data_IF_258255733877
#
_entry.id   IF_258255733877
#
_cell.length_a   1.000
_cell.length_b   1.000
_cell.length_c   1.000
_cell.angle_alpha   90.00
_cell.angle_beta   90.00
_cell.angle_gamma   90.00
#
_symmetry.space_group_name_H-M   'P 1'
#
loop_
_entity.id
_entity.type
_entity.pdbx_description
1 polymer ?
#
# COMPACT_ATOMS: atom_id res chain seq x y z
N UNK A 1 20.64 16.77 -26.94
CA UNK A 1 20.24 17.68 -27.59
C UNK A 1 18.87 16.71 -26.89
N UNK A 2 17.71 17.60 -26.51
CA UNK A 2 16.42 17.30 -26.35
C UNK A 2 15.76 17.10 -27.42
N UNK A 3 15.22 16.38 -28.28
CA UNK A 3 14.49 15.39 -29.21
C UNK A 3 12.73 15.45 -28.42
N UNK A 4 12.07 15.69 -29.74
CA UNK A 4 10.66 15.01 -28.99
C UNK A 4 10.50 13.37 -28.87
N UNK A 5 9.52 13.09 -28.29
CA UNK A 5 9.23 11.47 -28.04
C UNK A 5 8.16 11.76 -29.56
N UNK A 6 8.41 10.33 -30.12
CA UNK A 6 7.81 9.79 -31.36
C UNK A 6 6.27 9.70 -30.77
N UNK A 7 5.69 9.88 -29.82
CA UNK A 7 4.47 9.57 -29.37
C UNK A 7 3.93 10.54 -28.19
N UNK A 8 2.55 10.67 -27.91
CA UNK A 8 2.49 11.64 -27.02
C UNK A 8 2.18 10.61 -25.58
N UNK A 9 2.96 10.98 -24.43
CA UNK A 9 2.59 10.50 -23.11
C UNK A 9 1.11 11.10 -22.80
N UNK A 10 0.12 10.10 -22.39
CA UNK A 10 -0.98 10.70 -21.83
C UNK A 10 -1.13 10.64 -20.78
N UNK A 11 -1.52 11.46 -19.77
CA UNK A 11 -1.92 11.00 -18.41
C UNK A 11 -2.96 10.26 -17.95
N UNK A 12 -2.74 9.66 -16.94
CA UNK A 12 -4.25 8.65 -16.02
C UNK A 12 -5.10 9.19 -16.52
N UNK A 13 -5.76 10.53 -16.58
CA UNK A 13 -6.61 10.93 -16.70
C UNK A 13 -7.21 10.89 -18.93
N UNK A 14 -6.94 10.90 -19.19
CA UNK A 14 -6.64 10.04 -20.41
C UNK A 14 -6.81 9.00 -21.27
N UNK A 15 -6.86 7.51 -19.97
CA UNK A 15 -6.91 6.54 -20.29
C UNK A 15 -8.12 6.01 -20.90
N UNK A 16 -8.04 5.03 -21.94
CA UNK A 16 -9.34 4.88 -22.42
C UNK A 16 -10.26 3.74 -21.19
N UNK A 17 -11.86 3.95 -21.35
CA UNK A 17 -12.01 2.35 -21.10
C UNK A 17 -11.50 1.27 -21.18
N UNK A 18 -10.94 0.72 -21.94
CA UNK A 18 -10.44 -0.43 -22.59
C UNK A 18 -9.54 -0.65 -22.36
N UNK A 19 -8.74 0.76 -21.12
CA UNK A 19 -7.31 0.57 -20.66
C UNK A 19 -7.37 0.26 -19.53
N UNK A 20 -8.85 0.29 -18.47
CA UNK A 20 -9.06 0.80 -17.01
C UNK A 20 -10.26 0.37 -16.83
N UNK A 21 -9.96 -0.16 -15.99
CA UNK A 21 -11.34 -1.60 -14.93
C UNK A 21 -11.09 -0.66 -14.29
N UNK A 22 -13.12 -0.34 -13.61
CA UNK A 22 -13.40 0.21 -12.44
C UNK A 22 -13.73 -0.94 -11.74
N UNK A 23 -12.76 -1.78 -11.02
CA UNK A 23 -13.32 -2.97 -10.09
C UNK A 23 -14.23 -2.03 -9.45
N UNK A 24 -15.80 -2.91 -9.64
CA UNK A 24 -16.54 -2.21 -7.76
C UNK A 24 -16.63 -3.94 -7.50
N UNK A 25 -16.07 -3.97 -5.41
CA UNK A 25 -16.42 -4.90 -4.74
C UNK A 25 -17.48 -5.27 -4.71
N UNK A 26 -18.35 -5.47 -4.65
CA UNK A 26 -19.95 -5.94 -4.07
C UNK A 26 -19.58 -5.91 -2.48
N UNK A 27 -20.22 -4.70 -1.73
CA UNK A 27 -20.21 -5.24 -0.53
C UNK A 27 -20.84 -6.40 0.11
N UNK A 28 -20.50 -7.53 0.27
CA UNK A 28 -20.86 -8.89 0.58
C UNK A 28 -21.70 -8.24 2.05
N UNK A 29 -22.86 -7.84 1.57
CA UNK A 29 -23.98 -7.07 3.07
C UNK A 29 -23.63 -8.09 4.14
N UNK A 30 -23.14 -7.84 5.07
CA UNK A 30 -22.76 -8.62 6.04
C UNK A 30 -21.32 -8.11 6.81
N UNK A 31 -21.26 -8.81 7.80
CA UNK A 31 -20.06 -8.39 8.91
C UNK A 31 -19.34 -9.11 8.38
N UNK A 32 -17.96 -8.35 8.41
CA UNK A 32 -16.66 -8.16 7.78
C UNK A 32 -15.80 -9.04 9.28
N UNK A 33 -15.35 -9.97 9.05
CA UNK A 33 -14.60 -10.80 9.76
C UNK A 33 -13.09 -9.68 10.16
N UNK A 34 -12.76 -9.52 10.85
CA UNK A 34 -11.44 -8.76 11.52
C UNK A 34 -10.74 -9.50 11.90
N UNK A 35 -9.13 -9.72 11.82
CA UNK A 35 -8.29 -10.20 12.63
C UNK A 35 -7.20 -9.18 12.97
N UNK A 36 -6.72 -9.12 14.19
CA UNK A 36 -6.51 -7.93 14.88
C UNK A 36 -4.97 -9.22 15.51
N UNK A 37 -4.04 -9.52 15.06
CA UNK A 37 -2.86 -10.04 15.23
C UNK A 37 -1.74 -8.73 16.88
N UNK A 38 -2.13 -9.73 18.14
CA UNK A 38 -1.20 -8.69 19.04
C UNK A 38 0.24 -9.83 18.94
N UNK A 39 1.37 -9.42 18.66
CA UNK A 39 2.47 -9.96 18.57
C UNK A 39 3.58 -9.26 19.56
N UNK A 40 4.12 -10.03 20.56
CA UNK A 40 5.29 -9.52 21.12
C UNK A 40 6.75 -8.66 20.29
N UNK A 41 6.67 -7.25 20.58
CA UNK A 41 8.41 -7.02 19.58
C UNK A 41 9.16 -7.78 19.76
N UNK A 42 9.88 -7.73 18.86
CA UNK A 42 10.91 -8.97 18.16
C UNK A 42 10.81 -9.86 18.57
N UNK A 43 9.66 -10.69 18.47
CA UNK A 43 9.02 -12.00 18.92
C UNK A 43 8.56 -12.97 16.93
N UNK A 44 8.99 -12.15 15.96
CA UNK A 44 8.69 -12.31 14.78
C UNK A 44 6.88 -12.73 14.43
N UNK A 45 6.46 -11.28 14.57
CA UNK A 45 5.24 -11.04 14.66
C UNK A 45 4.52 -11.07 12.84
N UNK A 46 5.45 -10.50 12.55
CA UNK A 46 5.68 -10.34 10.97
C UNK A 46 5.56 -11.71 10.58
N UNK A 47 6.39 -12.29 10.68
CA UNK A 47 6.91 -14.19 10.55
C UNK A 47 5.14 -14.84 10.12
N UNK A 48 5.04 -14.58 11.60
CA UNK A 48 3.32 -15.47 11.99
C UNK A 48 2.05 -14.47 10.57
N UNK A 49 2.53 -13.36 10.46
CA UNK A 49 1.58 -12.67 9.88
C UNK A 49 1.33 -12.87 8.61
N UNK A 50 3.01 -13.43 7.82
CA UNK A 50 3.11 -13.49 6.29
C UNK A 50 2.64 -15.26 6.02
N UNK A 51 2.91 -16.31 7.20
CA UNK A 51 2.64 -17.98 7.66
C UNK A 51 1.10 -17.55 7.27
N UNK A 52 0.22 -16.67 8.08
CA UNK A 52 -1.54 -16.70 8.14
C UNK A 52 -1.85 -15.88 6.90
N UNK A 53 -1.51 -15.53 6.23
CA UNK A 53 -2.03 -15.19 4.47
C UNK A 53 -1.54 -16.01 3.55
N UNK A 54 -0.25 -16.61 3.76
CA UNK A 54 -0.10 -17.92 3.19
C UNK A 54 -1.04 -19.09 2.99
N UNK A 55 -1.68 -19.21 4.73
CA UNK A 55 -2.55 -20.20 4.41
C UNK A 55 -3.90 -19.67 5.13
N UNK A 56 -4.53 -18.50 4.52
CA UNK A 56 -5.49 -17.59 4.42
C UNK A 56 -5.77 -16.98 3.45
N UNK A 57 -5.69 -17.22 1.95
CA UNK A 57 -5.39 -16.13 1.04
C UNK A 57 -6.88 -15.28 0.78
N UNK A 58 -8.13 -15.66 1.40
CA UNK A 58 -8.81 -14.95 1.42
C UNK A 58 -8.97 -13.75 2.30
N UNK A 59 -8.13 -13.35 3.48
CA UNK A 59 -7.91 -12.18 3.88
C UNK A 59 -7.60 -10.97 3.09
N UNK A 60 -7.52 -9.83 3.48
CA UNK A 60 -6.66 -8.87 3.12
C UNK A 60 -5.60 -8.21 3.78
N UNK A 61 -5.00 -7.85 3.76
CA UNK A 61 -4.22 -7.38 5.36
C UNK A 61 -4.19 -5.61 4.96
N UNK A 62 -4.76 -4.60 5.88
CA UNK A 62 -5.12 -3.23 6.22
C UNK A 62 -3.79 -2.62 6.97
N UNK A 63 -2.36 -2.88 7.33
CA UNK A 63 -1.29 -2.58 7.66
C UNK A 63 -0.57 -1.63 6.79
N UNK A 64 0.36 -0.64 7.61
CA UNK A 64 1.25 0.40 7.47
C UNK A 64 2.34 -0.66 6.78
N UNK A 65 2.60 -1.48 6.19
CA UNK A 65 3.65 -2.76 5.43
C UNK A 65 2.75 -3.05 3.91
N UNK A 66 1.52 -3.12 4.63
CA UNK A 66 0.92 -3.15 3.07
C UNK A 66 0.78 -1.91 2.10
N UNK A 67 1.02 -0.90 2.66
CA UNK A 67 1.33 0.78 1.82
C UNK A 67 2.66 0.88 1.71
N UNK A 68 3.54 0.72 2.18
CA UNK A 68 4.84 0.28 1.71
C UNK A 68 4.95 -0.66 0.94
N UNK A 69 4.51 -1.80 0.64
CA UNK A 69 4.75 -2.67 -0.32
C UNK A 69 4.02 -1.92 -1.76
N UNK A 70 2.90 -1.60 -1.66
CA UNK A 70 2.30 -1.08 -2.94
C UNK A 70 3.19 0.31 -3.45
N UNK A 71 3.47 1.29 -2.49
CA UNK A 71 4.63 2.26 -2.95
C UNK A 71 5.92 1.96 -3.53
N UNK A 72 6.81 0.77 -2.73
CA UNK A 72 7.85 0.10 -3.58
C UNK A 72 7.62 -0.38 -5.11
N UNK A 73 6.79 -1.15 -5.11
CA UNK A 73 5.95 -1.71 -6.66
C UNK A 73 5.26 -0.26 -7.48
N UNK A 74 4.93 0.52 -6.94
CA UNK A 74 4.53 1.81 -7.50
C UNK A 74 5.88 2.57 -8.26
N UNK A 75 6.94 2.29 -7.93
CA UNK A 75 8.32 3.21 -7.94
C UNK A 75 8.27 4.37 -6.82
N UNK A 76 7.71 4.69 -5.82
CA UNK A 76 7.80 5.81 -5.02
C UNK A 76 9.00 5.24 -4.14
N UNK A 77 9.82 5.89 -4.59
CA UNK A 77 11.18 6.11 -3.48
C UNK A 77 11.36 7.04 -2.78
N UNK A 78 11.85 6.43 -1.82
CA UNK A 78 12.51 7.22 0.10
C UNK A 78 13.56 8.12 -0.72
N UNK A 79 14.27 9.39 -1.03
CA UNK A 79 14.93 10.23 -1.20
C UNK A 79 15.65 10.17 -0.18
N UNK A 80 15.50 10.21 1.62
CA UNK A 80 16.16 10.61 2.21
C UNK A 80 16.48 8.81 3.09
N UNK A 81 16.02 7.97 2.20
CA UNK A 81 16.24 6.79 3.09
C UNK A 81 15.45 6.28 4.47
N UNK A 82 15.68 5.61 5.06
CA UNK A 82 15.25 5.29 6.85
C UNK A 82 15.84 6.56 7.56
N UNK A 83 15.11 6.52 8.58
CA UNK A 83 15.57 7.60 9.79
C UNK A 83 15.96 6.80 10.63
N UNK A 84 17.26 6.87 11.63
CA UNK A 84 17.79 6.04 12.08
C UNK A 84 17.01 5.54 13.43
N UNK A 85 15.89 6.65 13.26
CA UNK A 85 15.02 6.51 14.79
C UNK A 85 13.60 5.90 14.27
N UNK A 86 13.97 5.13 13.61
CA UNK A 86 12.37 3.97 12.71
C UNK A 86 12.60 2.89 13.64
N UNK A 87 11.44 2.23 13.99
CA UNK A 87 10.64 0.99 14.61
C UNK A 87 10.94 0.38 13.60
N UNK A 88 11.44 -1.01 13.85
CA UNK A 88 10.80 -2.41 13.45
C UNK A 88 9.90 -2.69 13.27
N UNK A 89 9.21 -2.78 14.41
CA UNK A 89 7.61 -3.25 14.54
C UNK A 89 6.98 -1.78 13.60
N UNK A 90 7.46 -0.50 13.62
CA UNK A 90 6.20 -0.05 12.71
C UNK A 90 7.38 1.17 11.72
N UNK A 91 6.95 0.22 10.79
CA UNK A 91 8.10 0.90 9.59
C UNK A 91 7.48 2.03 9.19
N UNK A 92 8.65 3.30 9.14
CA UNK A 92 7.89 4.64 8.73
C UNK A 92 7.47 4.96 7.45
N UNK A 93 6.78 5.92 7.25
CA UNK A 93 6.06 6.33 5.66
C UNK A 93 6.87 7.47 5.28
N UNK A 94 8.01 8.06 5.97
CA UNK A 94 8.73 9.01 5.00
C UNK A 94 9.39 8.91 4.07
N UNK A 95 8.28 9.04 2.75
CA UNK A 95 9.02 9.13 1.29
C UNK A 95 9.19 10.51 0.89
N UNK A 96 8.33 11.28 2.35
CA UNK A 96 8.81 13.07 1.62
C UNK A 96 7.13 13.22 0.39
N UNK A 97 6.09 12.69 0.81
CA UNK A 97 4.98 12.66 -0.09
C UNK A 97 4.02 12.42 1.07
N UNK A 98 3.61 13.92 1.30
CA UNK A 98 2.27 14.24 2.50
C UNK A 98 1.38 13.03 2.42
N UNK A 99 0.67 12.51 1.69
CA UNK A 99 -0.64 12.03 2.01
C UNK A 99 0.13 10.56 2.34
N UNK A 100 1.19 10.04 1.72
CA UNK A 100 1.44 9.01 2.80
C UNK A 100 1.97 9.37 4.28
N UNK A 101 3.26 10.34 4.14
CA UNK A 101 3.53 10.93 5.75
C UNK A 101 2.78 10.90 6.65
N UNK A 102 1.86 11.59 6.59
CA UNK A 102 0.87 12.04 7.16
C UNK A 102 -0.44 11.16 7.34
N UNK A 103 -0.56 9.86 7.11
CA UNK A 103 -1.39 8.67 6.59
C UNK A 103 -2.69 9.15 6.35
N UNK A 104 -2.98 10.14 5.71
CA UNK A 104 -3.76 10.36 4.85
C UNK A 104 -4.38 9.55 4.03
N UNK A 105 -3.38 8.58 3.42
CA UNK A 105 -3.97 7.93 2.06
C UNK A 105 -4.54 6.69 2.80
N UNK A 106 -4.31 6.46 4.16
CA UNK A 106 -5.55 5.45 4.92
C UNK A 106 -6.87 5.44 4.56
N UNK A 107 -7.56 7.13 5.27
CA UNK A 107 -8.70 7.47 5.19
C UNK A 107 -9.30 7.44 3.58
N UNK A 108 -8.32 7.31 2.79
CA UNK A 108 -8.66 7.24 1.42
C UNK A 108 -8.49 5.18 0.78
N UNK A 109 -7.80 4.67 1.22
CA UNK A 109 -8.13 3.32 1.15
C UNK A 109 -8.98 2.60 1.88
N UNK A 110 -9.40 3.20 2.98
CA UNK A 110 -10.39 2.45 3.48
C UNK A 110 -11.84 3.06 3.52
N UNK A 111 -12.39 4.13 2.31
CA UNK A 111 -12.86 5.07 2.54
C UNK A 111 -14.16 4.14 1.51
N UNK A 112 -13.16 3.16 0.52
CA UNK A 112 -13.99 2.11 -0.79
C UNK A 112 -14.73 1.45 0.18
#
# INVERSE_FOLDING_TARGET
PMAPLPFTCRMVKDISQKDAAVTTYPSQGGKSEVVFPIGLPDEGAFDWLDMFHEKNPGYTELSDRMILDWADKSGIWRQKGYKVTSSKDKPDMAFGVRELDDGSVKRVIHAA
#
